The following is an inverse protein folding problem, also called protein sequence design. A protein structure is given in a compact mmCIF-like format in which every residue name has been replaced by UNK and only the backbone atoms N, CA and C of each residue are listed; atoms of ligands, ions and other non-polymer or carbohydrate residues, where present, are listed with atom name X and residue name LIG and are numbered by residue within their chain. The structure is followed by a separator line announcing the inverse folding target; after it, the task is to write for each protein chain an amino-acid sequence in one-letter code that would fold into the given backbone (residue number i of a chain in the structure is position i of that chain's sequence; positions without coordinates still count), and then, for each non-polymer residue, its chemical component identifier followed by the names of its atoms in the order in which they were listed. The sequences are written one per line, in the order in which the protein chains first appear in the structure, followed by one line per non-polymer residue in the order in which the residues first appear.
data_IF_441044072901
#
_entry.id   IF_441044072901
#
_cell.length_a   1.000
_cell.length_b   1.000
_cell.length_c   1.000
_cell.angle_alpha   90.00
_cell.angle_beta   90.00
_cell.angle_gamma   90.00
#
_symmetry.space_group_name_H-M   'P 1'
#
loop_
_entity.id
_entity.type
_entity.pdbx_description
1 polymer ?
#
# COMPACT_ATOMS: atom_id res chain seq x y z
N UNK A 1 1.58 1.79 23.87
CA UNK A 1 2.94 0.84 23.47
C UNK A 1 1.32 0.02 22.49
N UNK A 2 2.20 -0.16 21.53
CA UNK A 2 1.76 -0.86 19.87
C UNK A 2 2.07 -2.33 19.71
N UNK A 3 2.85 -3.17 20.38
CA UNK A 3 3.19 -4.19 20.68
C UNK A 3 2.29 -5.28 19.91
N UNK A 4 0.71 -5.11 19.87
CA UNK A 4 0.11 -5.83 19.07
C UNK A 4 -0.91 -5.65 17.87
N UNK A 5 -0.32 -4.70 17.32
CA UNK A 5 -0.50 -4.31 16.27
C UNK A 5 0.34 -4.89 15.35
N UNK A 6 -0.61 -5.19 13.87
CA UNK A 6 0.15 -6.11 12.72
C UNK A 6 0.62 -4.68 11.79
N UNK A 7 1.57 -4.87 11.45
CA UNK A 7 1.84 -4.16 9.61
C UNK A 7 2.01 -4.61 8.53
N UNK A 8 0.69 -4.30 7.58
CA UNK A 8 0.29 -4.84 6.73
C UNK A 8 0.27 -4.17 5.28
N UNK A 9 0.89 -4.90 4.22
CA UNK A 9 1.43 -4.38 2.98
C UNK A 9 -0.18 -4.75 2.50
N UNK A 10 -0.83 -3.37 1.56
CA UNK A 10 -1.91 -4.03 0.97
C UNK A 10 -1.62 -3.58 -0.50
N UNK A 11 -1.54 -4.67 -0.92
CA UNK A 11 -1.35 -4.95 -2.77
C UNK A 11 -2.04 -4.18 -3.52
N UNK A 12 -2.69 -3.42 -4.39
CA UNK A 12 -3.81 -3.26 -5.18
C UNK A 12 -5.28 -2.71 -4.25
N UNK A 13 -4.34 -1.42 -3.14
CA UNK A 13 -5.48 -1.00 -2.77
C UNK A 13 -6.29 -0.33 -3.06
N UNK A 14 -6.40 0.67 -4.39
CA UNK A 14 -7.54 1.15 -4.59
C UNK A 14 -8.40 0.16 -5.44
N UNK A 15 -8.48 -0.98 -6.10
CA UNK A 15 -9.27 -1.68 -6.00
C UNK A 15 -9.96 -2.23 -5.26
N UNK A 16 -11.39 -3.29 -5.47
CA UNK A 16 -12.77 -3.51 -4.67
C UNK A 16 -12.65 -4.36 -3.19
N UNK A 17 -11.14 -5.15 -3.66
CA UNK A 17 -10.97 -5.60 -2.40
C UNK A 17 -10.02 -5.15 -1.19
N UNK A 18 -9.21 -4.21 -2.38
CA UNK A 18 -8.71 -3.19 -0.99
C UNK A 18 -8.79 -2.26 -0.78
N UNK A 19 -10.07 -1.60 -1.17
CA UNK A 19 -10.43 -0.56 -0.57
C UNK A 19 -11.58 -1.14 0.70
N UNK A 20 -12.18 -2.40 0.34
CA UNK A 20 -12.78 -3.08 1.56
C UNK A 20 -11.78 -3.41 2.60
N UNK A 21 -10.40 -4.04 2.68
CA UNK A 21 -9.61 -3.92 3.35
C UNK A 21 -9.14 -2.60 4.26
N UNK A 22 -9.00 -1.70 3.73
CA UNK A 22 -9.19 -0.38 4.32
C UNK A 22 -10.17 -0.22 5.05
N UNK A 23 -11.42 -0.59 4.97
CA UNK A 23 -12.48 -0.46 5.78
C UNK A 23 -12.30 -1.30 7.36
N UNK A 24 -11.74 -2.51 6.95
CA UNK A 24 -11.51 -2.84 8.01
C UNK A 24 -10.55 -2.39 8.71
N UNK A 25 -9.32 -2.11 8.69
CA UNK A 25 -8.18 -1.53 9.22
C UNK A 25 -8.87 -0.18 9.96
N UNK A 26 -10.00 0.63 9.41
CA UNK A 26 -10.68 1.75 10.00
C UNK A 26 -11.40 1.13 11.39
N UNK A 27 -12.17 -0.02 10.78
CA UNK A 27 -13.50 -0.18 11.91
C UNK A 27 -12.37 -0.64 13.34
N UNK A 28 -11.24 -0.83 13.07
CA UNK A 28 -9.93 -1.61 13.90
C UNK A 28 -8.48 -0.71 14.44
N UNK A 29 -8.75 0.56 14.27
CA UNK A 29 -7.62 1.45 13.94
C UNK A 29 -6.18 1.18 15.25
N UNK A 30 -6.62 0.24 16.45
CA UNK A 30 -5.90 -0.66 17.08
C UNK A 30 -4.80 -0.92 17.00
N UNK A 31 -5.66 -1.95 15.59
CA UNK A 31 -5.25 -3.74 15.90
C UNK A 31 -4.09 -3.22 14.25
N UNK A 32 -3.92 -2.27 14.07
CA UNK A 32 -2.83 -2.22 12.00
C UNK A 32 -2.31 -1.11 11.64
N UNK A 33 -1.53 -1.39 11.33
CA UNK A 33 -0.57 -0.16 11.69
C UNK A 33 -0.66 -0.38 9.73
N UNK A 34 -1.01 0.27 8.55
CA UNK A 34 -0.85 0.23 7.07
C UNK A 34 0.81 0.83 6.73
N UNK A 35 1.10 0.03 6.45
CA UNK A 35 2.93 0.25 5.81
C UNK A 35 3.26 0.39 4.69
N UNK A 36 2.43 -0.13 3.62
CA UNK A 36 2.38 -0.45 2.00
C UNK A 36 1.18 -0.08 1.49
N UNK A 37 1.10 1.07 0.83
CA UNK A 37 -0.16 0.60 -0.06
C UNK A 37 0.69 0.68 -1.69
N UNK A 38 -0.28 -0.06 -2.60
CA UNK A 38 0.05 0.23 -3.71
C UNK A 38 -1.08 -0.07 -4.46
N UNK A 39 -0.98 0.74 -6.20
CA UNK A 39 -1.32 0.37 -7.05
C UNK A 39 -1.28 0.44 -8.33
N UNK A 40 -2.28 0.28 -9.39
CA UNK A 40 -1.59 -0.08 -10.61
C UNK A 40 -1.82 1.55 -11.58
N UNK A 41 -2.63 2.28 -11.61
CA UNK A 41 -3.00 3.39 -12.70
C UNK A 41 -3.61 4.18 -11.45
N UNK A 42 -4.50 3.88 -10.47
CA UNK A 42 -5.31 4.49 -9.81
C UNK A 42 -4.83 5.64 -8.82
N UNK A 43 -4.02 6.94 -9.82
CA UNK A 43 -2.86 7.88 -9.11
C UNK A 43 -3.65 8.55 -7.68
N UNK A 44 -5.14 9.02 -8.14
CA UNK A 44 -6.00 9.77 -7.32
C UNK A 44 -6.27 9.02 -6.14
N UNK A 45 -6.84 7.87 -5.86
CA UNK A 45 -7.27 7.28 -4.76
C UNK A 45 -6.18 6.78 -4.24
N UNK A 46 -5.05 6.66 -4.99
CA UNK A 46 -3.70 6.10 -3.99
C UNK A 46 -3.67 7.18 -3.13
N UNK A 47 -3.56 8.37 -3.85
CA UNK A 47 -2.93 9.98 -3.20
C UNK A 47 -3.76 9.73 -2.01
N UNK A 48 -5.37 9.34 -2.06
CA UNK A 48 -6.16 9.40 -0.67
C UNK A 48 -5.85 9.03 0.34
N UNK A 49 -5.66 7.22 -0.28
CA UNK A 49 -5.22 6.64 0.74
C UNK A 49 -4.14 7.23 1.37
N UNK A 50 -3.13 7.29 0.71
CA UNK A 50 -2.12 7.43 1.25
C UNK A 50 -1.83 8.71 2.70
N UNK A 51 -2.80 9.69 1.99
CA UNK A 51 -2.64 10.75 3.33
C UNK A 51 -3.79 10.32 4.14
N UNK A 52 -4.39 9.55 4.32
CA UNK A 52 -5.32 9.35 5.54
C UNK A 52 -4.24 8.25 6.42
N UNK A 53 -3.91 7.33 5.56
CA UNK A 53 -3.41 6.06 6.44
C UNK A 53 -1.92 6.51 6.82
N UNK A 54 -1.34 6.69 6.16
CA UNK A 54 0.16 7.91 6.23
C UNK A 54 0.94 6.02 6.36
N UNK A 55 1.08 5.55 4.66
CA UNK A 55 2.21 4.53 5.16
C UNK A 55 3.77 4.73 4.80
N UNK A 56 4.67 4.17 5.24
CA UNK A 56 5.93 4.14 4.75
C UNK A 56 5.88 4.44 3.54
N UNK A 57 5.51 3.34 2.58
CA UNK A 57 5.65 3.54 1.20
C UNK A 57 4.65 3.11 0.77
N UNK A 58 4.45 3.98 -0.54
CA UNK A 58 3.17 3.87 -1.91
C UNK A 58 4.13 3.20 -2.98
N UNK A 59 3.82 2.46 -3.70
CA UNK A 59 4.43 2.12 -5.09
C UNK A 59 3.17 2.00 -5.90
N UNK A 60 3.88 3.10 -7.08
CA UNK A 60 2.18 2.81 -8.26
C UNK A 60 3.19 2.04 -9.48
N UNK A 61 2.47 1.38 -9.97
CA UNK A 61 3.24 0.25 -10.67
C UNK A 61 3.23 1.32 -12.23
N UNK A 62 2.56 1.76 -13.01
CA UNK A 62 2.48 2.88 -13.86
C UNK A 62 3.61 3.55 -13.29
N UNK A 63 4.69 3.60 -13.86
CA UNK A 63 5.80 4.67 -13.91
C UNK A 63 5.07 6.25 -14.76
N UNK A 64 3.95 6.24 -15.55
CA UNK A 64 3.94 7.64 -16.14
C UNK A 64 3.52 8.32 -14.76
N UNK A 65 2.58 7.67 -13.83
CA UNK A 65 2.24 8.59 -12.43
C UNK A 65 3.00 8.56 -11.79
N UNK A 66 4.36 8.18 -11.80
CA UNK A 66 4.92 8.27 -10.38
C UNK A 66 5.40 9.86 -9.83
N UNK A 67 5.36 11.02 -11.15
CA UNK A 67 5.63 12.19 -10.60
C UNK A 67 4.38 12.87 -9.74
N UNK A 68 3.55 12.43 -10.17
CA UNK A 68 2.21 13.02 -9.89
C UNK A 68 2.03 12.33 -8.11
N UNK A 69 2.18 11.03 -8.33
CA UNK A 69 2.02 10.59 -6.77
C UNK A 69 3.05 10.74 -5.85
N UNK A 70 4.66 11.29 -6.39
CA UNK A 70 5.41 11.82 -5.44
C UNK A 70 5.14 12.80 -5.24
N UNK A 71 4.72 13.50 -5.99
CA UNK A 71 4.43 15.27 -5.65
C UNK A 71 3.54 15.22 -4.56
N UNK A 72 2.82 14.94 -4.27
CA UNK A 72 1.42 14.84 -3.84
C UNK A 72 1.64 14.31 -2.14
N UNK A 73 2.71 13.37 -2.27
CA UNK A 73 3.21 13.03 -0.84
C UNK A 73 4.57 13.11 -0.40
N UNK A 74 4.84 13.71 -1.12
CA UNK A 74 6.67 13.80 -0.78
C UNK A 74 6.85 14.48 0.61
N UNK A 75 5.89 15.77 0.72
CA UNK A 75 6.03 16.41 1.63
C UNK A 75 5.04 15.72 3.38
N UNK A 76 4.33 15.13 2.96
CA UNK A 76 4.60 13.98 3.98
C UNK A 76 5.54 12.92 4.62
N UNK A 77 6.62 13.42 4.09
CA UNK A 77 7.33 11.95 3.84
C UNK A 77 7.07 10.60 3.85
N UNK A 78 6.61 10.38 3.31
CA UNK A 78 5.48 8.56 2.79
C UNK A 78 7.01 8.64 0.96
N UNK A 79 7.47 7.53 0.88
CA UNK A 79 8.25 6.80 0.24
C UNK A 79 7.61 6.44 -0.97
N UNK A 80 7.83 7.19 -2.34
CA UNK A 80 7.16 6.86 -3.27
C UNK A 80 7.85 6.18 -4.57
N UNK A 81 7.50 4.78 -4.90
CA UNK A 81 8.24 3.75 -5.74
C UNK A 81 7.88 3.80 -6.84
N UNK A 82 7.99 3.15 -8.02
CA UNK A 82 6.88 3.47 -9.68
C UNK A 82 7.57 1.57 -10.18
N UNK A 83 6.80 0.90 -10.59
CA UNK A 83 7.01 -0.07 -11.25
C UNK A 83 6.63 -1.28 -10.37
N UNK A 84 6.67 -2.68 -11.65
CA UNK A 84 6.13 -3.71 -10.59
C UNK A 84 7.55 -4.19 -10.08
N UNK A 85 8.71 -3.96 -10.46
CA UNK A 85 9.99 -5.01 -9.34
C UNK A 85 9.94 -4.15 -8.01
N UNK A 86 9.31 -3.07 -7.63
CA UNK A 86 9.28 -2.39 -6.72
C UNK A 86 8.48 -3.15 -5.65
N UNK A 87 7.56 -3.79 -6.24
CA UNK A 87 6.65 -4.32 -5.00
C UNK A 87 7.85 -5.53 -3.94
N UNK A 88 7.97 -6.42 -5.01
CA UNK A 88 8.57 -7.40 -4.48
C UNK A 88 9.95 -6.72 -3.14
N UNK A 89 10.86 -5.61 -3.39
CA UNK A 89 11.55 -5.06 -3.13
C UNK A 89 11.19 -4.41 -1.68
N UNK A 90 10.06 -3.72 -1.68
CA UNK A 90 9.52 -2.96 -0.87
C UNK A 90 8.81 -4.21 0.09
N UNK A 91 8.12 -5.17 -0.23
CA UNK A 91 7.35 -5.89 0.92
C UNK A 91 8.51 -6.80 1.71
N UNK A 92 9.64 -7.23 1.07
CA UNK A 92 10.70 -7.81 1.26
C UNK A 92 11.77 -6.82 2.91
N UNK A 93 11.72 -5.44 2.39
CA UNK A 93 12.45 -4.92 2.91
C UNK A 93 11.88 -3.83 4.25
N UNK A 94 10.51 -3.92 4.24
CA UNK A 94 9.26 -3.32 5.33
C UNK A 94 9.09 -4.33 6.18
N UNK A 95 8.91 -3.68 7.61
CA UNK A 95 8.89 -4.21 8.50
C UNK A 95 7.10 -4.71 8.31
N UNK A 96 6.74 -6.08 8.12
CA UNK A 96 5.59 -6.41 7.46
C UNK A 96 5.32 -7.58 8.42
N UNK A 97 4.10 -7.75 8.65
CA UNK A 97 3.15 -8.82 9.46
C UNK A 97 2.85 -9.31 8.70
N UNK A 98 1.82 -8.70 7.38
CA UNK A 98 0.82 -9.68 6.71
C UNK A 98 0.64 -8.59 5.33
N UNK A 99 0.69 -9.33 4.50
CA UNK A 99 0.81 -9.00 3.10
C UNK A 99 -0.85 -9.29 2.50
N UNK A 100 -1.40 -8.40 2.31
CA UNK A 100 -3.02 -8.50 1.73
C UNK A 100 -2.62 -8.47 -0.08
N UNK A 101 -3.24 -9.37 -0.93
CA UNK A 101 -3.05 -9.04 -2.19
C UNK A 101 -4.34 -9.00 -2.74
N UNK A 102 -4.53 -7.93 -3.42
CA UNK A 102 -6.14 -7.91 -4.11
C UNK A 102 -5.96 -7.62 -5.39
N UNK A 103 -4.60 -7.88 -6.46
CA UNK A 103 -4.24 -7.86 -7.49
C UNK A 103 -4.64 -8.77 -8.28
N UNK A 104 -5.50 -8.89 -9.37
CA UNK A 104 -6.20 -9.43 -10.13
C UNK A 104 -5.21 -9.95 -11.09
N UNK A 105 -4.80 -11.18 -11.90
CA UNK A 105 -3.97 -11.69 -12.18
C UNK A 105 -2.63 -10.97 -12.46
N UNK A 106 -2.27 -11.33 -11.27
CA UNK A 106 -0.73 -11.09 -10.51
C UNK A 106 -0.20 -12.53 -10.21
N UNK A 107 0.64 -13.28 -11.16
CA UNK A 107 1.11 -14.52 -11.17
C UNK A 107 2.33 -14.54 -10.10
N UNK A 108 3.27 -13.77 -10.01
CA UNK A 108 4.51 -14.09 -9.24
C UNK A 108 4.44 -13.73 -7.82
N UNK A 109 3.16 -13.23 -7.10
CA UNK A 109 3.12 -13.46 -5.79
C UNK A 109 2.07 -14.45 -4.89
N UNK A 110 2.16 -15.45 -4.39
CA UNK A 110 1.42 -16.05 -3.94
C UNK A 110 0.56 -15.45 -2.65
N UNK A 111 -1.24 -16.06 -2.32
CA UNK A 111 -1.60 -15.70 -1.48
C UNK A 111 -1.14 -15.93 0.19
N UNK A 112 -0.93 -14.98 0.97
CA UNK A 112 -0.47 -14.68 2.20
C UNK A 112 -1.66 -15.19 3.06
N UNK A 113 -2.83 -14.70 2.81
CA UNK A 113 -3.70 -14.74 3.94
C UNK A 113 -4.29 -16.29 4.18
#
# INVERSE_FOLDING_TARGET
MNKNKKHIAILGSTGSIGTQSLEVVDAHPNRFVVEVLTAKNNSDLLIKQAKKYKPNVVVITNESKYKEVNNALFDLGIKVFSGLNSLEEVVENENIDVVLTALVGYSGLKPTI
#
